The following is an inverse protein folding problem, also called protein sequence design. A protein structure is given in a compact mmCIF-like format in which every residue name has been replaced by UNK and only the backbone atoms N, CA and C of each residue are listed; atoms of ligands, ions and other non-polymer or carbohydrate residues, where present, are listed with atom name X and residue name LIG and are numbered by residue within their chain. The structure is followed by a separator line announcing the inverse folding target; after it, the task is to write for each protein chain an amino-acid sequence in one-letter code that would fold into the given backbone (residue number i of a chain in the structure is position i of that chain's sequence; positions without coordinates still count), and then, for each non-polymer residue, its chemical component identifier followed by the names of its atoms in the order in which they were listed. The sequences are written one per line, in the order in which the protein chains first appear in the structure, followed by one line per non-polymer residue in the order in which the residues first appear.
data_IF_279980929134
#
_entry.id   IF_279980929134
#
_cell.length_a   1.000
_cell.length_b   1.000
_cell.length_c   1.000
_cell.angle_alpha   90.00
_cell.angle_beta   90.00
_cell.angle_gamma   90.00
#
_symmetry.space_group_name_H-M   'P 1'
#
loop_
_entity.id
_entity.type
_entity.pdbx_description
1 polymer ?
#
# COMPACT_ATOMS: atom_id res chain seq x y z
N UNK A 1 -18.61 38.03 17.96
CA UNK A 1 -17.33 37.02 17.07
C UNK A 1 -16.35 35.84 16.93
N UNK A 2 -16.72 35.33 18.85
CA UNK A 2 -15.92 34.13 19.10
C UNK A 2 -16.48 33.10 17.85
N UNK A 3 -17.32 32.57 17.67
CA UNK A 3 -17.94 31.51 16.95
C UNK A 3 -17.48 31.32 15.68
N UNK A 4 -17.44 32.84 14.88
CA UNK A 4 -16.55 32.35 13.16
C UNK A 4 -15.03 31.86 13.69
N UNK A 5 -14.49 31.92 14.61
CA UNK A 5 -12.95 31.95 14.50
C UNK A 5 -12.93 30.25 14.74
N UNK A 6 -13.68 29.85 16.17
CA UNK A 6 -14.27 28.03 15.91
C UNK A 6 -14.37 27.37 14.34
N UNK A 7 -15.33 27.95 13.91
CA UNK A 7 -15.46 27.74 12.63
C UNK A 7 -14.29 27.22 11.20
N UNK A 8 -13.15 28.36 11.29
CA UNK A 8 -12.28 28.66 10.65
C UNK A 8 -11.17 27.49 11.13
N UNK A 9 -10.83 27.43 12.77
CA UNK A 9 -10.08 26.17 13.26
C UNK A 9 -11.05 24.63 12.81
N UNK A 10 -12.26 24.57 12.85
CA UNK A 10 -12.52 23.40 12.59
C UNK A 10 -12.53 22.50 11.16
N UNK A 11 -12.40 23.36 9.96
CA UNK A 11 -12.37 23.29 8.71
C UNK A 11 -10.94 23.21 8.43
N UNK A 12 -9.82 23.99 8.97
CA UNK A 12 -8.63 23.78 9.03
C UNK A 12 -8.15 22.21 9.66
N UNK A 13 -8.64 21.80 10.42
CA UNK A 13 -8.81 20.42 11.33
C UNK A 13 -8.71 19.17 10.36
N UNK A 14 -10.00 19.73 9.85
CA UNK A 14 -10.70 18.81 9.07
C UNK A 14 -9.92 18.56 7.42
N UNK A 15 -9.09 19.23 6.87
CA UNK A 15 -8.60 19.40 6.08
C UNK A 15 -6.97 19.24 5.92
N UNK A 16 -6.51 18.42 7.19
CA UNK A 16 -5.73 18.32 7.63
C UNK A 16 -5.63 16.50 8.11
N UNK A 17 -6.59 16.21 8.54
CA UNK A 17 -7.12 15.20 8.93
C UNK A 17 -7.45 13.99 7.36
N UNK A 18 -7.90 14.59 6.18
CA UNK A 18 -8.10 14.22 4.89
C UNK A 18 -7.38 14.45 4.30
N UNK A 19 -5.66 15.15 4.79
CA UNK A 19 -4.29 14.28 3.93
C UNK A 19 -3.75 13.58 4.90
N UNK A 20 -3.71 13.20 6.05
CA UNK A 20 -3.46 11.46 6.79
C UNK A 20 -4.31 10.49 6.59
N UNK A 21 -4.82 10.64 5.71
CA UNK A 21 -5.01 9.39 4.91
C UNK A 21 -4.22 9.07 4.20
N UNK A 22 -3.18 8.12 4.75
CA UNK A 22 -1.94 7.48 4.26
C UNK A 22 -2.21 6.62 3.34
N UNK A 23 -1.48 7.25 1.76
CA UNK A 23 -1.66 7.24 0.78
C UNK A 23 -1.95 5.50 0.21
N UNK A 24 -2.75 4.86 0.31
CA UNK A 24 -2.45 3.61 -0.27
C UNK A 24 -1.74 3.42 -1.04
N UNK A 25 -0.50 3.15 -0.85
CA UNK A 25 0.55 3.17 -1.69
C UNK A 25 0.17 2.79 -2.84
N UNK A 26 0.24 2.99 -4.06
CA UNK A 26 -0.53 2.12 -5.08
C UNK A 26 0.24 0.53 -5.04
N UNK A 27 -0.78 -0.58 -5.21
CA UNK A 27 0.25 -1.57 -5.15
C UNK A 27 -0.78 -2.49 -6.07
N UNK A 28 -0.30 -3.73 -5.82
CA UNK A 28 -0.99 -4.96 -6.29
C UNK A 28 -0.74 -6.29 -5.36
N UNK A 29 -0.78 -7.38 -5.99
CA UNK A 29 -0.85 -8.91 -5.07
C UNK A 29 -0.46 -9.50 -6.57
N UNK A 30 1.11 -9.40 -6.17
CA UNK A 30 1.72 -10.47 -7.53
C UNK A 30 0.98 -11.79 -7.92
N UNK A 31 1.03 -12.57 -9.31
CA UNK A 31 1.00 -13.57 -9.20
C UNK A 31 1.56 -14.46 -9.56
N UNK A 32 1.83 -16.08 -9.32
CA UNK A 32 2.99 -16.96 -9.84
C UNK A 32 2.33 -17.29 -11.14
N UNK A 33 3.24 -18.22 -11.58
CA UNK A 33 3.31 -19.19 -13.12
C UNK A 33 1.41 -19.62 -13.01
N UNK A 34 0.80 -20.11 -11.68
CA UNK A 34 -0.24 -20.53 -11.65
C UNK A 34 -1.61 -19.71 -11.56
N UNK A 35 -1.26 -18.26 -11.80
CA UNK A 35 -2.06 -17.51 -10.90
C UNK A 35 -2.64 -17.34 -9.86
N UNK A 36 -1.70 -18.01 -9.18
CA UNK A 36 -2.07 -17.88 -7.30
C UNK A 36 -1.39 -16.53 -6.94
N UNK A 37 -1.80 -15.69 -5.41
CA UNK A 37 -0.97 -14.91 -5.08
C UNK A 37 0.27 -15.81 -4.04
N UNK A 38 1.08 -15.16 -4.29
CA UNK A 38 2.03 -15.75 -2.63
C UNK A 38 1.46 -15.49 -1.35
N UNK A 39 1.32 -16.52 -0.74
CA UNK A 39 0.99 -16.30 0.62
C UNK A 39 2.45 -16.40 1.53
N UNK A 40 1.68 -15.72 2.38
CA UNK A 40 2.93 -15.24 3.55
C UNK A 40 2.67 -15.32 5.05
N UNK A 41 3.82 -14.85 5.75
CA UNK A 41 3.64 -15.15 7.29
C UNK A 41 5.17 -13.99 7.81
N UNK A 42 5.02 -13.59 8.92
CA UNK A 42 4.02 -12.53 9.58
C UNK A 42 3.68 -11.45 9.09
N UNK A 43 2.23 -10.89 9.56
CA UNK A 43 2.00 -9.69 8.80
C UNK A 43 3.09 -8.16 8.85
N UNK A 44 2.76 -7.57 7.86
CA UNK A 44 3.77 -6.48 8.19
C UNK A 44 4.93 -6.84 7.07
N UNK A 45 6.43 -5.89 7.00
CA UNK A 45 7.30 -6.44 6.27
C UNK A 45 8.00 -7.87 6.30
N UNK A 46 7.90 -7.82 4.97
CA UNK A 46 8.43 -10.03 5.17
C UNK A 46 9.18 -10.03 3.98
N UNK A 47 10.77 -10.58 4.54
CA UNK A 47 11.61 -10.87 3.33
C UNK A 47 11.15 -11.63 2.56
N UNK A 48 9.81 -12.68 2.68
CA UNK A 48 9.77 -13.41 1.32
C UNK A 48 9.30 -12.47 0.13
N UNK A 49 8.19 -11.68 0.85
CA UNK A 49 7.55 -10.44 0.05
C UNK A 49 8.63 -9.95 -0.68
N UNK A 50 9.34 -9.19 -0.31
CA UNK A 50 10.46 -8.47 -0.82
C UNK A 50 11.13 -9.29 -1.51
N UNK A 51 11.58 -10.38 -1.30
CA UNK A 51 11.94 -11.39 -2.71
C UNK A 51 11.08 -11.21 -4.09
N UNK A 52 9.92 -11.31 -3.04
CA UNK A 52 8.60 -11.73 -4.31
C UNK A 52 8.91 -10.66 -5.14
N UNK A 53 8.57 -9.57 -4.30
CA UNK A 53 8.68 -7.99 -5.55
C UNK A 53 9.56 -7.68 -5.90
N UNK A 54 10.43 -7.91 -5.75
CA UNK A 54 11.98 -7.56 -6.81
C UNK A 54 11.82 -8.42 -8.06
N UNK A 55 11.35 -9.94 -7.65
CA UNK A 55 11.47 -10.81 -8.86
C UNK A 55 10.47 -10.17 -9.85
N UNK A 56 9.55 -9.33 -9.67
CA UNK A 56 8.52 -8.37 -10.33
C UNK A 56 8.84 -7.41 -10.86
N UNK A 57 10.47 -6.87 -10.41
CA UNK A 57 10.57 -6.13 -10.71
C UNK A 57 10.22 -4.50 -9.88
N UNK A 58 9.85 -4.65 -8.81
CA UNK A 58 9.56 -3.32 -7.58
C UNK A 58 10.45 -3.38 -6.75
N UNK A 59 10.97 -2.75 -5.85
CA UNK A 59 11.62 -2.77 -4.40
C UNK A 59 11.19 -3.12 -3.15
N UNK A 60 9.79 -2.69 -2.70
CA UNK A 60 9.37 -3.33 -1.49
C UNK A 60 8.16 -4.06 -1.80
N UNK A 61 7.91 -5.02 -0.65
CA UNK A 61 7.01 -5.77 -0.51
C UNK A 61 6.65 -6.31 1.13
N UNK A 62 5.35 -6.19 1.41
CA UNK A 62 4.90 -6.57 2.93
C UNK A 62 3.65 -7.48 2.81
N UNK A 63 3.71 -8.04 3.85
CA UNK A 63 2.23 -8.83 3.87
C UNK A 63 0.80 -8.10 4.70
N UNK A 64 -0.05 -7.59 3.84
CA UNK A 64 -1.29 -7.05 4.52
C UNK A 64 -2.14 -7.69 5.38
N UNK A 65 -2.67 -8.97 4.44
CA UNK A 65 -3.90 -9.80 5.02
C UNK A 65 -3.53 -11.08 4.65
N UNK A 66 -2.87 -11.49 4.37
CA UNK A 66 -2.74 -13.20 3.93
C UNK A 66 -1.09 -13.21 2.61
N UNK A 67 -1.23 -12.68 1.21
CA UNK A 67 -0.70 -12.61 0.49
C UNK A 67 0.05 -11.38 0.20
N UNK A 68 1.35 -11.59 0.14
CA UNK A 68 1.97 -10.49 -0.57
C UNK A 68 2.05 -9.36 -1.43
N UNK A 69 2.31 -8.04 -0.92
CA UNK A 69 1.91 -7.03 -1.61
C UNK A 69 2.73 -6.03 -1.96
N UNK A 70 2.89 -6.14 -3.26
CA UNK A 70 4.01 -5.28 -3.90
C UNK A 70 3.82 -3.75 -4.53
N UNK A 71 4.61 -2.93 -3.81
CA UNK A 71 4.59 -1.10 -4.41
C UNK A 71 4.26 -0.96 -6.13
N UNK A 72 3.14 -0.23 -6.92
CA UNK A 72 3.73 -0.52 -8.54
C UNK A 72 4.79 0.59 -8.16
N UNK A 73 5.54 0.05 -9.05
CA UNK A 73 6.26 0.90 -9.92
C UNK A 73 6.60 1.24 -11.46
N UNK A 74 5.11 2.42 -11.82
CA UNK A 74 5.29 2.79 -13.58
C UNK A 74 4.50 1.37 -14.13
N UNK A 75 4.47 0.49 -14.23
CA UNK A 75 4.18 -0.50 -14.85
C UNK A 75 3.89 -1.85 -14.42
N UNK A 76 3.96 -2.25 -13.35
CA UNK A 76 3.18 -3.67 -12.98
C UNK A 76 1.89 -4.09 -12.82
N UNK A 77 1.97 -4.82 -14.67
CA UNK A 77 0.48 -5.31 -14.72
C UNK A 77 1.15 -6.35 -14.24
N UNK A 78 -0.05 -7.84 -13.94
CA UNK A 78 0.20 -9.30 -13.21
C UNK A 78 0.68 -9.50 -14.32
N UNK A 79 2.04 -9.35 -14.09
CA UNK A 79 3.64 -9.88 -14.55
C UNK A 79 3.66 -11.43 -14.08
N UNK A 80 3.01 -12.68 -14.47
CA UNK A 80 3.77 -14.00 -14.35
C UNK A 80 5.17 -14.01 -15.07
N UNK A 81 5.62 -14.80 -13.63
CA UNK A 81 6.67 -15.05 -13.82
C UNK A 81 7.23 -16.40 -13.57
#
# INVERSE_FOLDING_TARGET
MMKLMLFSIIVILFSLIGSIHGADVPGNYPLDSSDDTYLCAPLGENPFCIKICRKHGVKYGLMLRLPCWCEYFGKIKNVKI
#
